data_IF_565823519064
#
_entry.id   IF_565823519064
#
_cell.length_a   1.000
_cell.length_b   1.000
_cell.length_c   1.000
_cell.angle_alpha   90.00
_cell.angle_beta   90.00
_cell.angle_gamma   90.00
#
_symmetry.space_group_name_H-M   'P 1'
#
loop_
_entity.id
_entity.type
_entity.pdbx_description
1 polymer ?
#
# COMPACT_ATOMS: atom_id res chain seq x y z
N UNK A 1 -14.56 -25.95 -10.81
CA UNK A 1 -13.76 -25.83 -9.67
C UNK A 1 -13.73 -24.33 -8.80
N UNK A 2 -14.22 -24.24 -7.60
CA UNK A 2 -13.75 -22.98 -7.05
C UNK A 2 -12.23 -22.20 -7.04
N UNK A 3 -12.31 -21.45 -7.75
CA UNK A 3 -10.76 -20.86 -8.28
C UNK A 3 -10.17 -20.66 -6.41
N UNK A 4 -9.15 -21.41 -6.19
CA UNK A 4 -8.44 -21.30 -4.80
C UNK A 4 -8.24 -19.45 -4.80
N UNK A 5 -8.79 -18.85 -4.08
CA UNK A 5 -7.72 -17.52 -4.10
C UNK A 5 -7.03 -17.85 -3.42
N UNK A 6 -5.62 -16.99 -3.75
CA UNK A 6 -4.80 -17.02 -2.78
C UNK A 6 -4.88 -16.44 -1.51
N UNK A 7 -4.19 -16.80 -0.46
CA UNK A 7 -4.55 -17.02 0.78
C UNK A 7 -3.88 -15.98 1.59
N UNK A 8 -4.83 -14.84 1.74
CA UNK A 8 -4.23 -13.58 2.25
C UNK A 8 -3.90 -13.66 3.54
N UNK A 9 -2.94 -12.65 4.08
CA UNK A 9 -2.23 -12.55 5.81
C UNK A 9 -3.95 -12.76 6.46
N UNK A 10 -4.94 -11.70 6.13
CA UNK A 10 -5.81 -11.56 7.38
C UNK A 10 -6.77 -12.60 7.49
N UNK A 11 -6.50 -13.79 6.63
CA UNK A 11 -7.68 -15.01 6.65
C UNK A 11 -6.98 -15.91 7.45
N UNK A 12 -5.66 -15.77 8.51
CA UNK A 12 -5.10 -16.09 8.84
C UNK A 12 -5.62 -16.00 10.39
N UNK A 13 -6.02 -16.77 11.34
CA UNK A 13 -6.61 -16.78 12.18
C UNK A 13 -5.63 -15.95 13.41
N UNK A 14 -4.77 -16.23 13.34
CA UNK A 14 -3.35 -15.54 14.43
C UNK A 14 -2.72 -14.24 14.10
N UNK A 15 -3.20 -13.69 12.64
CA UNK A 15 -2.85 -12.56 12.10
C UNK A 15 -3.40 -11.37 13.25
N UNK A 16 -4.63 -11.24 13.04
CA UNK A 16 -5.33 -10.68 14.03
C UNK A 16 -4.77 -10.06 14.95
N UNK A 17 -4.24 -11.12 15.63
CA UNK A 17 -4.11 -10.85 17.25
C UNK A 17 -2.66 -10.52 17.25
N UNK A 18 -1.60 -10.90 16.39
CA UNK A 18 -0.46 -10.42 15.80
C UNK A 18 -0.80 -8.98 15.82
N UNK A 19 -1.16 -8.90 14.72
CA UNK A 19 -1.53 -6.99 14.42
C UNK A 19 -1.96 -6.52 15.59
N UNK A 20 -3.06 -6.66 16.09
CA UNK A 20 -3.71 -5.98 17.41
C UNK A 20 -2.37 -5.79 18.13
N UNK A 21 -1.54 -6.97 18.76
CA UNK A 21 -0.37 -6.41 19.66
C UNK A 21 0.71 -5.69 18.75
N UNK A 22 0.55 -6.04 17.69
CA UNK A 22 1.90 -4.77 17.38
C UNK A 22 1.01 -3.35 17.70
N UNK A 23 -0.02 -3.14 16.90
CA UNK A 23 -0.15 -1.56 17.12
C UNK A 23 -0.43 -1.25 18.59
N UNK A 24 -1.05 -1.65 19.31
CA UNK A 24 -0.78 -1.67 20.85
C UNK A 24 0.74 -1.54 21.33
N UNK A 25 1.66 -2.03 20.97
CA UNK A 25 3.30 -2.01 21.33
C UNK A 25 3.36 -0.93 20.70
N UNK A 26 3.35 -0.49 19.49
CA UNK A 26 3.82 0.96 18.81
C UNK A 26 3.18 2.04 19.61
N UNK A 27 1.53 1.93 19.44
CA UNK A 27 1.17 3.00 20.55
C UNK A 27 1.50 3.26 21.70
N UNK A 28 1.61 2.48 22.47
CA UNK A 28 2.19 3.05 24.10
C UNK A 28 3.67 3.40 23.94
N UNK A 29 4.48 2.78 23.25
CA UNK A 29 6.10 3.31 22.53
C UNK A 29 5.69 4.88 22.20
N UNK A 30 4.73 5.49 21.24
CA UNK A 30 4.84 6.71 20.80
C UNK A 30 3.84 7.36 21.55
N UNK A 31 3.52 6.79 23.05
CA UNK A 31 2.75 7.73 24.18
C UNK A 31 1.40 7.78 23.83
N UNK A 32 0.88 6.51 23.40
CA UNK A 32 -0.74 6.73 22.77
C UNK A 32 -1.56 5.52 23.48
N UNK A 33 -2.60 5.93 24.11
CA UNK A 33 -3.26 5.13 24.58
C UNK A 33 -4.57 4.28 23.86
N UNK A 34 -4.96 3.26 23.34
CA UNK A 34 -5.76 2.74 22.53
C UNK A 34 -7.05 2.61 22.72
N UNK A 35 -7.57 3.37 22.32
CA UNK A 35 -9.65 3.46 23.30
C UNK A 35 -10.27 2.29 22.06
N UNK A 36 -10.17 2.09 21.29
CA UNK A 36 -10.93 1.14 20.00
C UNK A 36 -9.72 0.84 19.02
N UNK A 37 -10.30 0.32 18.23
CA UNK A 37 -9.56 -0.62 16.89
C UNK A 37 -10.67 -1.15 16.37
N UNK A 38 -10.94 -0.33 14.69
CA UNK A 38 -12.37 -0.58 13.75
C UNK A 38 -11.10 -1.02 12.65
N UNK A 39 -11.63 -2.28 12.13
CA UNK A 39 -11.61 -2.41 10.64
C UNK A 39 -11.98 -1.71 10.12
N UNK A 40 -11.83 -1.42 8.64
CA UNK A 40 -12.12 -0.47 8.00
C UNK A 40 -12.74 -1.54 6.49
N UNK A 41 -11.85 -1.94 6.10
CA UNK A 41 -11.66 -3.15 5.19
C UNK A 41 -10.79 -3.95 5.15
N UNK A 42 -10.73 -5.08 4.27
CA UNK A 42 -10.25 -6.24 3.75
C UNK A 42 -10.28 -5.88 2.26
N UNK A 43 -9.42 -6.07 1.55
CA UNK A 43 -9.36 -5.95 0.46
C UNK A 43 -8.17 -7.13 0.10
N UNK A 44 -7.93 -7.59 -1.37
CA UNK A 44 -6.86 -8.41 -1.44
C UNK A 44 -5.79 -7.81 -1.62
N UNK A 45 -5.34 -6.52 -1.87
CA UNK A 45 -4.02 -5.99 -1.47
C UNK A 45 -3.85 -5.25 -0.77
N UNK A 46 -4.71 -5.23 0.71
CA UNK A 46 -4.71 -4.44 1.59
C UNK A 46 -5.64 -4.84 3.01
N UNK A 47 -5.52 -4.78 4.01
CA UNK A 47 -6.21 -4.43 4.81
C UNK A 47 -6.20 -3.49 5.94
N UNK A 48 -7.18 -2.17 6.23
CA UNK A 48 -6.94 -1.01 6.85
C UNK A 48 -7.72 -0.64 7.99
N UNK A 49 -7.09 0.19 9.00
CA UNK A 49 -8.06 -0.07 10.61
C UNK A 49 -8.07 1.43 11.00
N UNK A 50 -8.79 1.59 11.33
CA UNK A 50 -8.88 2.75 12.33
C UNK A 50 -9.21 3.07 13.69
N UNK A 51 -8.14 3.97 14.10
CA UNK A 51 -7.47 3.69 16.05
C UNK A 51 -7.91 4.83 16.58
N UNK A 52 -9.10 4.64 17.49
CA UNK A 52 -8.82 5.80 18.49
C UNK A 52 -8.48 5.81 19.52
N UNK A 53 -7.40 6.82 19.76
CA UNK A 53 -6.83 7.27 20.74
C UNK A 53 -6.98 8.29 22.04
N UNK A 54 -6.14 8.76 22.95
CA UNK A 54 -6.40 9.33 23.91
C UNK A 54 -5.95 10.81 23.73
N UNK A 55 -4.84 10.52 22.32
CA UNK A 55 -4.13 12.09 21.41
C UNK A 55 -4.85 11.99 19.83
N UNK A 56 -6.25 11.66 19.50
CA UNK A 56 -7.09 11.51 18.45
C UNK A 56 -6.97 10.35 17.73
N UNK A 57 -7.15 10.63 16.05
CA UNK A 57 -7.13 9.18 15.09
C UNK A 57 -5.71 8.75 14.71
N UNK A 58 -5.72 7.18 14.61
CA UNK A 58 -4.21 6.99 14.16
C UNK A 58 -4.79 5.64 12.96
N UNK A 59 -4.45 5.62 12.40
CA UNK A 59 -4.79 4.93 10.52
C UNK A 59 -3.69 3.37 10.59
N UNK A 60 -4.09 2.25 10.61
CA UNK A 60 -3.01 1.18 10.73
C UNK A 60 -3.42 0.55 9.05
N UNK A 61 -2.32 0.28 8.73
CA UNK A 61 -2.53 -0.39 6.86
C UNK A 61 -1.55 -2.01 7.29
N UNK A 62 -1.71 -2.50 6.77
CA UNK A 62 -1.35 -3.73 6.28
C UNK A 62 -1.20 -4.20 4.87
N UNK A 63 -0.11 -4.18 3.98
CA UNK A 63 -0.32 -4.68 2.45
C UNK A 63 -0.66 -5.79 2.46
N UNK A 64 -0.51 -6.24 1.13
CA UNK A 64 -0.91 -7.85 0.90
C UNK A 64 0.83 -8.06 0.56
N UNK A 65 1.61 -9.08 0.29
CA UNK A 65 2.76 -8.95 0.34
C UNK A 65 3.63 -9.00 -0.66
N UNK A 66 2.60 -8.65 -1.72
CA UNK A 66 3.05 -7.79 -3.22
C UNK A 66 3.57 -6.37 -2.56
N UNK A 67 2.93 -6.10 -1.96
CA UNK A 67 2.98 -4.17 -1.29
C UNK A 67 3.92 -4.30 -0.35
N UNK A 68 4.60 -5.54 0.35
CA UNK A 68 5.71 -5.15 1.79
C UNK A 68 6.40 -3.72 2.26
N UNK A 69 6.85 -3.45 0.27
CA UNK A 69 7.89 -2.74 0.06
C UNK A 69 7.22 -1.20 0.55
N UNK A 70 6.06 -1.37 0.59
CA UNK A 70 5.27 0.04 1.14
C UNK A 70 5.94 1.04 2.41
N UNK A 71 6.01 -0.12 3.03
CA UNK A 71 6.50 0.33 4.49
C UNK A 71 8.41 0.98 4.60
N UNK A 72 8.35 0.46 3.71
CA UNK A 72 9.97 1.04 3.65
C UNK A 72 10.42 2.49 3.00
N UNK A 73 9.30 2.15 1.79
CA UNK A 73 9.23 3.20 0.83
C UNK A 73 8.49 4.36 1.98
N UNK A 74 7.55 4.08 2.13
CA UNK A 74 6.42 5.52 2.77
C UNK A 74 7.66 6.08 3.97
N UNK A 75 8.49 5.48 4.72
CA UNK A 75 8.96 6.07 5.47
C UNK A 75 10.45 6.65 5.06
N UNK A 76 10.98 6.20 4.08
CA UNK A 76 11.84 6.96 3.48
C UNK A 76 11.26 8.48 2.82
N UNK A 77 10.31 8.61 1.83
CA UNK A 77 9.65 9.28 1.60
C UNK A 77 8.98 10.45 2.85
N UNK A 78 8.65 9.85 4.08
CA UNK A 78 8.48 10.59 4.94
C UNK A 78 9.66 11.28 5.73
N UNK A 79 10.92 11.25 5.83
CA UNK A 79 11.82 11.25 6.13
C UNK A 79 12.41 12.82 5.14
N UNK A 80 12.58 12.16 3.76
CA UNK A 80 12.77 13.21 2.38
C UNK A 80 11.69 14.36 2.31
N UNK A 81 10.38 13.97 2.47
CA UNK A 81 9.51 14.90 2.20
C UNK A 81 8.69 14.99 2.90
N UNK A 82 8.34 15.37 4.33
CA UNK A 82 7.54 15.16 5.24
C UNK A 82 6.50 16.03 5.04
N UNK A 83 6.38 17.25 4.35
CA UNK A 83 5.51 17.88 3.78
C UNK A 83 4.55 17.21 2.76
N UNK A 84 4.90 16.18 2.01
CA UNK A 84 3.95 15.39 0.92
C UNK A 84 3.60 14.59 1.25
N UNK A 85 3.82 14.07 2.89
CA UNK A 85 3.20 12.69 3.61
C UNK A 85 2.43 12.68 4.58
N UNK A 86 1.78 11.68 5.39
CA UNK A 86 1.24 11.58 6.41
C UNK A 86 2.24 11.52 7.52
N UNK A 87 2.61 11.82 8.47
CA UNK A 87 3.55 11.66 9.70
C UNK A 87 3.02 10.17 9.74
N UNK A 88 4.63 9.44 10.12
CA UNK A 88 4.49 7.66 10.55
C UNK A 88 4.81 7.89 12.28
N UNK A 89 3.67 7.31 12.99
CA UNK A 89 4.18 6.83 14.05
C UNK A 89 5.10 5.48 14.66
N UNK A 90 4.83 4.91 13.46
CA UNK A 90 6.20 3.29 13.53
C UNK A 90 5.31 2.64 11.89
N UNK A 91 6.56 1.51 11.75
CA UNK A 91 6.68 0.33 10.63
C UNK A 91 7.26 -0.90 10.98
N UNK A 92 6.43 -1.39 10.50
CA UNK A 92 6.80 -3.10 10.67
C UNK A 92 7.76 -3.38 9.11
N UNK A 93 8.77 -3.41 8.66
CA UNK A 93 9.23 -3.64 7.24
C UNK A 93 9.03 -5.18 6.98
N UNK A 94 9.30 -6.04 7.76
CA UNK A 94 8.78 -7.54 7.34
C UNK A 94 7.53 -7.86 7.10
N UNK A 95 6.81 -7.37 7.49
CA UNK A 95 5.26 -7.71 7.24
C UNK A 95 4.67 -6.57 6.14
N UNK A 96 5.37 -5.14 6.56
CA UNK A 96 5.23 -3.98 5.61
C UNK A 96 3.93 -3.50 6.16
N UNK A 97 4.12 -3.35 7.94
CA UNK A 97 2.53 -2.82 8.33
C UNK A 97 2.99 -1.39 8.81
N UNK A 98 1.97 -0.60 8.99
CA UNK A 98 1.93 1.55 8.77
C UNK A 98 1.31 1.70 9.75
N UNK A 99 2.00 2.42 10.81
CA UNK A 99 1.20 3.41 11.91
C UNK A 99 1.25 4.86 10.98
N UNK A 100 -0.27 5.33 10.83
CA UNK A 100 -0.02 7.16 10.54
C UNK A 100 -1.09 7.60 11.26
N UNK A 101 -0.65 9.26 11.47
CA UNK A 101 -1.53 10.02 12.18
C UNK A 101 -2.67 10.14 11.11
N UNK A 102 -3.66 10.71 12.56
CA UNK A 102 -4.98 11.65 11.13
C UNK A 102 -4.35 12.13 9.67
N UNK A 103 -4.45 12.11 8.67
CA UNK A 103 -4.13 13.17 7.39
C UNK A 103 -5.13 14.11 7.36
N UNK A 104 -6.66 14.42 8.08
CA UNK A 104 -7.31 15.35 7.85
C UNK A 104 -8.38 14.99 7.33
N UNK A 105 -9.02 15.84 6.97
CA UNK A 105 -10.55 15.51 5.70
C UNK A 105 -9.94 15.56 4.10
N UNK A 106 -10.32 14.70 3.67
CA UNK A 106 -10.11 14.52 2.08
C UNK A 106 -10.98 15.35 1.55
N UNK A 107 -10.47 15.82 0.34
CA UNK A 107 -11.13 16.80 -0.96
C UNK A 107 -12.60 16.31 -1.03
N UNK A 108 -12.79 15.06 -1.60
CA UNK A 108 -13.53 14.38 -1.73
C UNK A 108 -14.98 14.77 -0.81
N UNK A 109 -14.08 14.57 0.85
CA UNK A 109 -15.58 15.17 1.79
C UNK A 109 -15.83 16.44 1.91
N UNK A 110 -15.14 17.13 1.42
CA UNK A 110 -14.85 19.00 1.48
C UNK A 110 -16.56 18.99 0.53
N UNK A 111 -16.13 18.37 -0.90
CA UNK A 111 -16.84 19.20 -1.66
C UNK A 111 -16.57 18.04 -2.97
N UNK A 112 -17.67 16.89 -3.13
CA UNK A 112 -16.68 16.55 -4.32
C UNK A 112 -17.61 17.07 -5.95
N UNK A 113 -17.54 18.31 -5.82
CA UNK A 113 -17.76 19.10 -6.93
C UNK A 113 -16.63 19.58 -7.61
N UNK A 114 -16.66 20.24 -9.39
CA UNK A 114 -15.78 20.86 -9.44
C UNK A 114 -15.04 22.42 -9.25
N UNK A 115 -15.95 22.91 -8.17
CA UNK A 115 -15.32 23.76 -7.44
C UNK A 115 -14.02 23.60 -6.84
N UNK A 116 -13.81 22.59 -6.42
CA UNK A 116 -12.23 22.02 -6.29
C UNK A 116 -10.80 22.13 -7.25
N UNK A 117 -11.20 22.68 -8.04
CA UNK A 117 -10.37 23.10 -9.17
C UNK A 117 -8.98 23.21 -8.32
N UNK A 118 -9.22 24.59 -7.59
CA UNK A 118 -8.07 25.72 -7.03
C UNK A 118 -7.43 24.94 -6.29
N UNK A 119 -7.58 23.90 -5.58
CA UNK A 119 -7.52 23.14 -4.42
C UNK A 119 -6.15 21.62 -5.62
N UNK A 120 -6.48 21.49 -6.59
CA UNK A 120 -5.64 20.38 -7.14
C UNK A 120 -5.03 21.15 -8.01
N UNK A 121 -4.88 22.34 -8.72
CA UNK A 121 -3.92 23.65 -9.08
C UNK A 121 -2.93 24.09 -8.07
N UNK A 122 -3.45 24.12 -6.99
CA UNK A 122 -2.62 24.18 -6.21
C UNK A 122 -1.78 22.88 -5.66
N UNK A 123 -2.38 21.77 -5.69
CA UNK A 123 -1.39 20.20 -5.44
C UNK A 123 -0.58 19.96 -5.77
N UNK A 124 -1.52 19.57 -7.55
CA UNK A 124 -0.24 19.04 -8.52
C UNK A 124 0.79 19.16 -9.04
N UNK A 125 1.09 20.44 -8.73
CA UNK A 125 2.80 21.27 -8.79
C UNK A 125 4.03 20.60 -7.70
N UNK A 126 3.49 20.44 -6.47
CA UNK A 126 4.10 19.63 -5.72
C UNK A 126 4.15 17.94 -5.72
N UNK A 127 3.18 17.71 -6.45
CA UNK A 127 3.26 16.00 -6.61
C UNK A 127 4.04 15.81 -7.83
N UNK A 128 3.98 16.90 -8.77
CA UNK A 128 5.20 16.60 -9.44
C UNK A 128 6.59 16.92 -9.42
N UNK A 129 6.67 17.89 -8.71
CA UNK A 129 8.22 18.10 -8.21
C UNK A 129 8.61 17.00 -7.63
N UNK A 130 8.04 16.15 -6.57
CA UNK A 130 7.56 14.88 -5.87
C UNK A 130 8.46 14.05 -6.70
N UNK A 131 7.47 13.59 -7.98
CA UNK A 131 8.03 12.91 -8.84
C UNK A 131 9.67 13.02 -9.24
N UNK A 132 9.30 13.99 -9.88
CA UNK A 132 11.14 15.04 -10.49
C UNK A 132 12.02 13.74 -9.80
N UNK A 133 11.45 14.77 -8.56
CA UNK A 133 13.07 14.54 -7.18
C UNK A 133 13.22 12.61 -6.80
N UNK A 134 12.07 11.96 -7.29
CA UNK A 134 12.17 10.59 -6.85
C UNK A 134 12.93 10.05 -8.17
N UNK A 135 12.82 10.28 -9.61
CA UNK A 135 13.72 9.72 -10.76
C UNK A 135 14.72 9.31 -9.91
N UNK A 136 15.43 10.50 -9.31
CA UNK A 136 17.13 10.26 -9.09
C UNK A 136 17.69 9.84 -8.25
N UNK A 137 16.67 8.98 -7.39
CA UNK A 137 16.69 8.17 -6.06
C UNK A 137 16.30 6.77 -6.64
N UNK A 138 16.68 6.34 -7.41
CA UNK A 138 16.26 4.95 -8.56
C UNK A 138 17.18 3.50 -7.52
N UNK A 139 18.38 3.77 -7.02
CA UNK A 139 19.13 2.96 -5.75
C UNK A 139 18.31 2.58 -4.70
N UNK A 140 18.01 4.16 -4.02
CA UNK A 140 17.25 3.84 -2.81
C UNK A 140 16.05 3.19 -3.20
N UNK A 141 15.27 3.87 -3.80
CA UNK A 141 14.02 3.26 -4.16
C UNK A 141 13.68 1.63 -4.49
N UNK A 142 14.87 0.80 -5.23
CA UNK A 142 15.13 -0.50 -5.27
C UNK A 142 15.39 -1.03 -4.08
N UNK A 143 15.76 -0.30 -3.49
CA UNK A 143 16.99 -0.46 -2.36
C UNK A 143 15.51 -1.00 -0.80
N UNK A 144 14.66 -0.08 -0.89
CA UNK A 144 13.34 -0.13 0.03
C UNK A 144 12.38 -0.93 -0.55
N UNK A 145 12.56 -2.20 -2.09
CA UNK A 145 12.24 -3.47 -1.95
C UNK A 145 10.69 -2.78 -2.98
N UNK A 146 11.37 -1.75 -3.61
CA UNK A 146 9.72 -1.15 -5.15
C UNK A 146 10.12 -1.96 -6.12
N UNK A 147 9.18 -2.18 -6.51
CA UNK A 147 9.69 -3.58 -7.72
C UNK A 147 10.20 -2.67 -8.96
N UNK A 148 10.85 -2.94 -9.45
CA UNK A 148 11.83 -2.47 -10.58
C UNK A 148 11.08 -2.63 -11.77
N UNK A 149 10.36 -1.56 -12.44
CA UNK A 149 9.38 -1.77 -13.38
C UNK A 149 9.78 -0.83 -14.60
N UNK A 150 11.20 -0.54 -15.00
CA UNK A 150 12.24 0.41 -15.61
C UNK A 150 11.63 -0.11 -17.10
N UNK A 151 11.97 0.44 -18.18
CA UNK A 151 11.92 -0.13 -19.26
C UNK A 151 12.87 -1.09 -19.66
N UNK A 152 13.96 -1.34 -19.18
CA UNK A 152 15.17 -1.97 -19.29
C UNK A 152 14.61 -3.60 -19.07
N UNK A 153 13.40 -3.65 -17.85
CA UNK A 153 13.11 -4.96 -16.90
C UNK A 153 12.01 -5.49 -17.23
N UNK A 154 11.01 -4.71 -17.99
CA UNK A 154 9.81 -5.00 -18.37
C UNK A 154 9.48 -6.10 -19.43
N UNK A 155 10.47 -6.02 -20.14
CA UNK A 155 10.35 -6.95 -21.48
C UNK A 155 10.48 -8.38 -20.36
N UNK A 156 11.25 -8.50 -19.94
CA UNK A 156 11.39 -10.03 -18.54
C UNK A 156 10.96 -10.38 -17.90
N UNK A 157 10.00 -8.95 -17.23
CA UNK A 157 8.77 -9.70 -16.49
C UNK A 157 7.60 -9.85 -17.20
N UNK A 158 7.75 -9.62 -18.63
CA UNK A 158 6.32 -9.48 -19.49
C UNK A 158 6.84 -11.07 -19.53
N UNK A 159 7.87 -11.97 -20.11
CA UNK A 159 8.12 -13.31 -20.07
C UNK A 159 7.52 -14.08 -18.93
N UNK A 160 8.24 -13.54 -17.63
CA UNK A 160 7.69 -14.14 -16.52
C UNK A 160 6.88 -14.67 -16.13
N UNK A 161 5.44 -13.39 -16.66
CA UNK A 161 4.16 -13.10 -16.09
C UNK A 161 3.64 -14.17 -17.20
N UNK A 162 4.06 -14.51 -18.64
CA UNK A 162 3.46 -15.41 -19.75
C UNK A 162 4.25 -17.22 -19.23
N UNK A 163 5.11 -17.12 -18.11
CA UNK A 163 5.45 -18.62 -17.84
C UNK A 163 4.40 -19.16 -16.12
N UNK A 164 4.13 -17.61 -15.97
CA UNK A 164 3.37 -17.96 -14.44
C UNK A 164 1.95 -18.58 -15.40
N UNK A 165 1.72 -19.53 -15.83
CA UNK A 165 0.31 -20.19 -16.47
C UNK A 165 -0.83 -19.88 -15.39
N UNK A 166 -0.41 -20.20 -13.88
CA UNK A 166 -1.53 -20.36 -12.67
C UNK A 166 -1.98 -18.50 -12.79
N UNK A 167 -1.10 -17.52 -13.00
CA UNK A 167 -2.01 -16.63 -12.55
C UNK A 167 -2.57 -15.39 -13.68
N UNK A 168 -2.21 -16.35 -15.06
CA UNK A 168 -2.40 -16.11 -15.92
C UNK A 168 -4.24 -16.72 -16.47
N UNK A 169 -4.46 -18.08 -15.30
CA UNK A 169 -5.63 -18.16 -15.03
C UNK A 169 -5.64 -19.67 -16.46
N UNK A 170 -5.29 -19.60 -17.40
CA UNK A 170 -5.44 -19.80 -18.79
C UNK A 170 -6.53 -21.06 -18.53
N UNK A 171 -7.40 -21.24 -19.18
CA UNK A 171 -8.64 -21.98 -19.88
C UNK A 171 -10.08 -21.97 -18.76
N UNK A 172 -9.93 -20.92 -17.62
CA UNK A 172 -10.81 -20.44 -16.45
C UNK A 172 -11.30 -19.17 -16.95
N UNK A 173 -12.94 -19.20 -15.81
CA UNK A 173 -13.73 -17.87 -16.54
C UNK A 173 -13.25 -16.65 -16.38
N UNK A 174 -12.18 -16.52 -15.68
CA UNK A 174 -11.50 -14.87 -15.39
C UNK A 174 -9.80 -15.14 -15.93
N UNK A 175 -9.84 -15.96 -16.54
CA UNK A 175 -8.41 -16.04 -17.14
C UNK A 175 -8.29 -15.67 -18.51
N UNK A 176 -7.03 -15.58 -19.11
CA UNK A 176 -6.84 -16.23 -20.71
C UNK A 176 -7.64 -17.17 -21.54
N UNK A 177 -7.87 -16.87 -22.19
CA UNK A 177 -7.86 -18.57 -23.47
C UNK A 177 -7.10 -18.69 -23.82
N UNK A 178 -6.86 -19.89 -24.59
CA UNK A 178 -5.70 -20.74 -25.19
C UNK A 178 -5.60 -20.22 -26.50
N UNK A 179 -6.17 -19.46 -27.13
CA UNK A 179 -5.82 -18.78 -28.17
C UNK A 179 -5.38 -17.02 -27.88
N UNK A 180 -5.86 -16.76 -26.84
CA UNK A 180 -5.14 -15.45 -26.35
C UNK A 180 -3.85 -15.58 -25.99
N UNK A 181 -3.46 -16.74 -25.12
CA UNK A 181 -2.25 -16.92 -24.84
C UNK A 181 -1.38 -17.33 -25.44
N UNK A 182 -1.31 -18.29 -26.99
CA UNK A 182 -0.91 -18.40 -28.06
C UNK A 182 -0.42 -17.17 -28.96
N UNK A 183 -0.96 -15.98 -28.92
CA UNK A 183 -1.12 -14.89 -29.38
C UNK A 183 0.02 -14.09 -28.45
N UNK A 184 0.41 -13.83 -27.33
CA UNK A 184 1.21 -12.89 -26.87
C UNK A 184 2.90 -14.05 -26.32
N UNK A 185 2.77 -15.11 -26.83
CA UNK A 185 4.08 -15.84 -27.28
C UNK A 185 4.89 -14.98 -28.42
#
# INVERSE_FOLDING_TARGET
MPSQSVPLPWDQSDWLDSATTWIHTQLATAGREVESITVLHQRPWSTFARISTDQGIVYFKAPAPAFRYEAALTQLLAHRYPACTTPLLAIEPEQGWLLTVDAGITLNEIDPTPTQVEHWVALLPRYVELQMAMVRQVPELLAAGMPDRRLTTLPNLYQELLQDREALLIGQESGLTTEEYQRLQ
#
